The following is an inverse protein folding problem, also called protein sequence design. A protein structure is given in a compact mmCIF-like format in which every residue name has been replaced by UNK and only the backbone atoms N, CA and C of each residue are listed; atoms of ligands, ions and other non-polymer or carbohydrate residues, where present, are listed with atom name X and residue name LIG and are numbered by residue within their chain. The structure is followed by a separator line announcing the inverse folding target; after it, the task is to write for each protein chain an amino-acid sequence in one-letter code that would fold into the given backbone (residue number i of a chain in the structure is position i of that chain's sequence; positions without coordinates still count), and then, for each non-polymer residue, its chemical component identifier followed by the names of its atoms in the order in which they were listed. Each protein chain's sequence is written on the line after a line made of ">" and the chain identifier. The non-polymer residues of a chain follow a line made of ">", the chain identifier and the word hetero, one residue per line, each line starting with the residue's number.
data_IF_695444722396
#
_entry.id   IF_695444722396
#
_cell.length_a   1.000
_cell.length_b   1.000
_cell.length_c   1.000
_cell.angle_alpha   90.00
_cell.angle_beta   90.00
_cell.angle_gamma   90.00
#
_symmetry.space_group_name_H-M   'P 1'
#
loop_
_entity.id
_entity.type
_entity.pdbx_description
1 polymer ?
#
# COMPACT_ATOMS: atom_id res chain seq x y z
N UNK A 1 -1.95 30.50 3.64
CA UNK A 1 -1.14 29.32 4.25
C UNK A 1 -2.36 28.89 5.55
N UNK A 2 -2.87 27.93 6.16
CA UNK A 2 -3.13 27.55 7.51
C UNK A 2 -2.32 28.10 8.75
N UNK A 3 -2.94 28.91 9.79
CA UNK A 3 -1.54 29.26 11.29
C UNK A 3 -0.98 28.17 11.00
N UNK A 4 -1.41 26.63 11.00
CA UNK A 4 -0.18 25.91 11.36
C UNK A 4 0.59 25.36 10.56
N UNK A 5 0.63 26.12 9.53
CA UNK A 5 2.23 25.78 8.39
C UNK A 5 3.12 26.67 8.51
N UNK A 6 2.81 28.17 9.63
CA UNK A 6 4.03 29.11 9.27
C UNK A 6 4.48 28.78 10.79
N UNK A 7 5.49 28.55 10.41
CA UNK A 7 6.71 27.88 11.65
C UNK A 7 7.73 29.37 11.43
N UNK A 8 7.39 30.49 11.66
CA UNK A 8 8.78 31.85 12.05
C UNK A 8 9.68 31.10 12.91
N UNK A 9 9.78 31.08 13.94
CA UNK A 9 10.73 30.59 14.82
C UNK A 9 11.15 29.20 14.92
N UNK A 10 11.08 28.45 13.59
CA UNK A 10 11.78 27.50 13.62
C UNK A 10 11.39 26.00 14.75
N UNK A 11 10.69 26.13 15.44
CA UNK A 11 10.22 25.58 16.73
C UNK A 11 9.97 24.24 15.85
N UNK A 12 10.56 22.98 16.07
CA UNK A 12 10.13 21.92 15.77
C UNK A 12 9.79 20.50 17.38
N UNK A 13 8.79 20.17 16.89
CA UNK A 13 8.67 19.41 18.46
C UNK A 13 9.94 18.24 18.72
N UNK A 14 9.61 18.23 20.55
CA UNK A 14 10.40 17.87 21.09
C UNK A 14 9.89 16.58 21.92
N UNK A 15 10.81 15.76 22.42
CA UNK A 15 10.88 14.39 23.01
C UNK A 15 10.18 14.58 24.50
N UNK A 16 10.62 16.61 24.83
CA UNK A 16 10.38 16.43 26.09
C UNK A 16 10.20 18.22 26.11
N UNK A 17 9.36 18.62 26.96
CA UNK A 17 8.96 19.74 27.19
C UNK A 17 8.63 20.31 28.61
N UNK A 18 9.45 21.14 29.57
CA UNK A 18 8.90 21.86 30.70
C UNK A 18 7.58 22.47 30.62
N UNK A 19 6.81 22.17 31.63
CA UNK A 19 5.40 22.61 32.05
C UNK A 19 5.78 23.24 33.19
N UNK A 20 4.66 23.78 33.85
CA UNK A 20 4.09 24.09 35.18
C UNK A 20 3.94 23.28 36.04
N UNK A 21 3.51 21.97 35.45
CA UNK A 21 3.02 20.76 35.86
C UNK A 21 4.19 19.55 36.20
N UNK A 22 4.64 19.88 35.57
CA UNK A 22 6.33 19.21 35.34
C UNK A 22 6.47 18.75 34.25
N UNK A 23 7.82 18.28 33.66
CA UNK A 23 8.57 17.59 32.18
C UNK A 23 7.60 16.93 31.85
N UNK A 24 6.63 17.01 30.60
CA UNK A 24 5.97 16.18 29.46
C UNK A 24 6.99 15.63 28.83
N UNK A 25 6.54 14.27 28.40
CA UNK A 25 7.47 13.41 27.37
C UNK A 25 6.56 13.00 26.19
N UNK A 26 6.93 13.26 24.85
CA UNK A 26 6.25 12.67 23.46
C UNK A 26 6.81 11.84 23.46
N UNK A 27 6.28 10.48 22.46
CA UNK A 27 7.31 9.34 22.37
C UNK A 27 7.87 9.92 21.04
N UNK A 28 9.40 9.20 21.02
CA UNK A 28 10.40 9.32 19.62
C UNK A 28 9.62 8.72 18.27
N UNK A 29 9.67 9.41 17.81
CA UNK A 29 9.50 9.50 15.99
C UNK A 29 10.46 8.44 15.23
N UNK A 30 10.81 7.05 14.69
CA UNK A 30 11.90 6.42 14.12
C UNK A 30 12.10 7.07 12.79
N UNK A 31 12.93 7.04 12.08
CA UNK A 31 13.37 7.94 10.92
C UNK A 31 12.52 6.54 9.75
N UNK A 32 12.41 5.60 10.07
CA UNK A 32 11.36 4.85 9.29
C UNK A 32 10.25 4.19 9.69
N UNK A 33 9.48 4.20 9.35
CA UNK A 33 8.07 2.91 9.67
C UNK A 33 8.58 1.34 9.69
N UNK A 34 8.27 0.50 10.51
CA UNK A 34 8.61 -0.83 10.41
C UNK A 34 6.83 -1.74 10.69
N UNK A 35 6.67 -2.24 9.89
CA UNK A 35 5.94 -3.74 9.80
C UNK A 35 5.97 -4.55 11.42
N UNK A 36 4.66 -5.22 11.86
CA UNK A 36 4.60 -5.99 13.05
C UNK A 36 5.56 -6.69 13.14
N UNK A 37 5.57 -7.64 11.92
CA UNK A 37 6.62 -8.53 11.55
C UNK A 37 7.95 -7.90 11.98
N UNK A 38 8.38 -7.11 11.78
CA UNK A 38 9.94 -7.09 11.81
C UNK A 38 10.36 -6.43 13.03
N UNK A 39 9.34 -6.12 14.18
CA UNK A 39 9.25 -6.34 14.91
C UNK A 39 9.01 -7.03 16.34
N UNK A 40 8.27 -7.84 16.24
CA UNK A 40 7.99 -9.26 17.05
C UNK A 40 7.64 -10.31 15.78
N UNK A 41 7.27 -11.42 16.45
CA UNK A 41 6.83 -12.76 15.56
C UNK A 41 5.59 -12.46 15.48
N UNK A 42 4.89 -13.02 14.38
CA UNK A 42 3.40 -12.61 13.67
C UNK A 42 3.07 -13.96 13.97
N UNK A 43 2.18 -14.66 14.10
CA UNK A 43 1.43 -15.90 13.77
C UNK A 43 0.73 -16.11 12.22
N UNK A 44 -0.18 -14.43 12.42
CA UNK A 44 -1.16 -14.95 11.45
C UNK A 44 -1.24 -13.34 10.91
N UNK A 45 -1.96 -12.75 9.61
CA UNK A 45 -2.12 -11.87 9.10
C UNK A 45 -3.55 -12.02 9.18
N UNK A 46 -4.10 -10.45 9.26
CA UNK A 46 -5.67 -9.97 8.69
C UNK A 46 -5.55 -8.75 7.65
N UNK A 47 -5.36 -9.14 6.34
CA UNK A 47 -5.07 -7.53 5.52
C UNK A 47 -6.45 -7.02 5.51
N UNK A 48 -6.53 -5.68 5.51
CA UNK A 48 -7.24 -4.56 4.61
C UNK A 48 -6.77 -3.27 5.92
N UNK A 49 -7.40 -2.43 4.94
CA UNK A 49 -7.48 -0.92 5.36
C UNK A 49 -8.84 -0.17 5.45
N UNK A 50 -9.66 -0.80 6.40
CA UNK A 50 -9.90 -1.40 7.24
C UNK A 50 -10.11 -3.05 7.06
N UNK A 51 -10.00 -4.58 7.31
CA UNK A 51 -10.48 -5.13 7.04
C UNK A 51 -11.96 -5.59 6.67
N UNK A 52 -12.50 -5.84 6.39
CA UNK A 52 -13.95 -6.67 6.08
C UNK A 52 -14.73 -7.22 7.80
N UNK A 53 -15.62 -6.74 8.43
CA UNK A 53 -15.87 -7.30 9.53
C UNK A 53 -16.34 -8.84 9.22
N UNK A 54 -16.80 -9.60 7.98
CA UNK A 54 -16.80 -10.79 7.86
C UNK A 54 -15.68 -11.50 7.83
N UNK A 55 -14.59 -10.54 7.49
CA UNK A 55 -12.89 -11.03 7.05
C UNK A 55 -12.74 -11.44 8.66
N UNK A 56 -13.13 -10.62 9.47
CA UNK A 56 -12.50 -10.20 11.15
C UNK A 56 -13.61 -11.53 11.67
N UNK A 57 -14.67 -11.76 11.47
CA UNK A 57 -15.27 -12.73 12.33
C UNK A 57 -15.00 -14.02 11.83
N UNK A 58 -14.48 -14.70 9.98
CA UNK A 58 -13.86 -15.63 10.00
C UNK A 58 -12.79 -15.92 10.66
N UNK A 59 -11.75 -14.85 10.99
CA UNK A 59 -10.38 -15.34 11.97
C UNK A 59 -11.02 -15.46 13.12
N UNK A 60 -11.86 -15.00 13.74
CA UNK A 60 -12.28 -14.91 15.01
C UNK A 60 -12.70 -16.70 15.45
N UNK A 61 -13.33 -17.02 14.44
CA UNK A 61 -14.43 -18.00 13.88
C UNK A 61 -13.21 -19.34 14.16
N UNK A 62 -12.07 -19.07 12.89
CA UNK A 62 -10.67 -20.45 12.63
C UNK A 62 -9.93 -19.91 13.97
N UNK A 63 -9.77 -19.37 14.51
CA UNK A 63 -9.41 -19.05 16.37
C UNK A 63 -9.92 -20.51 17.02
N UNK A 64 -11.36 -19.72 17.31
CA UNK A 64 -12.26 -20.55 18.26
C UNK A 64 -12.22 -21.63 17.68
N UNK A 65 -12.21 -22.13 16.92
CA UNK A 65 -12.67 -23.54 16.28
C UNK A 65 -11.30 -24.48 16.20
N UNK A 66 -9.94 -23.96 16.56
CA UNK A 66 -8.58 -24.17 16.62
C UNK A 66 -8.31 -24.73 14.62
N UNK A 67 -9.09 -24.10 13.96
CA UNK A 67 -9.11 -24.16 12.29
C UNK A 67 -8.10 -22.99 11.67
N UNK A 68 -6.77 -23.12 12.21
CA UNK A 68 -5.61 -22.19 11.63
C UNK A 68 -4.82 -22.43 10.76
N UNK A 69 -4.96 -21.52 9.69
CA UNK A 69 -3.46 -22.38 8.69
C UNK A 69 -2.13 -22.26 9.30
N UNK A 70 -0.89 -22.71 8.32
CA UNK A 70 0.36 -22.60 9.31
C UNK A 70 0.71 -21.46 9.88
N UNK A 71 1.29 -20.65 10.41
CA UNK A 71 2.22 -19.98 11.55
C UNK A 71 2.77 -18.75 9.91
N UNK A 72 2.62 -17.71 10.01
CA UNK A 72 3.15 -16.62 9.13
C UNK A 72 2.11 -16.64 7.65
N UNK A 73 0.55 -16.99 7.80
CA UNK A 73 -0.39 -17.29 6.59
C UNK A 73 -1.32 -16.28 7.25
N UNK A 74 -1.82 -15.46 5.80
CA UNK A 74 -2.53 -14.38 5.80
C UNK A 74 -4.01 -15.43 5.58
N UNK A 75 -4.92 -14.76 6.74
CA UNK A 75 -6.36 -15.39 7.05
C UNK A 75 -7.03 -14.79 5.92
N UNK A 76 -7.22 -15.50 5.09
CA UNK A 76 -8.23 -15.01 3.93
C UNK A 76 -8.04 -15.81 2.95
N UNK A 77 -8.89 -14.89 1.52
CA UNK A 77 -8.60 -15.56 0.20
C UNK A 77 -7.04 -15.45 -0.94
N UNK A 78 -6.68 -16.32 -1.12
CA UNK A 78 -5.87 -16.70 -2.01
C UNK A 78 -5.53 -16.28 -3.25
N UNK A 79 -6.56 -15.78 -3.79
CA UNK A 79 -6.79 -15.32 -5.14
C UNK A 79 -6.30 -13.64 -5.58
N UNK A 80 -7.09 -13.12 -6.22
CA UNK A 80 -6.93 -11.73 -6.46
C UNK A 80 -7.99 -11.10 -7.02
N UNK A 81 -8.49 -9.80 -6.02
CA UNK A 81 -9.39 -8.81 -6.32
C UNK A 81 -10.18 -9.13 -7.79
N UNK A 82 -9.31 -9.09 -8.76
CA UNK A 82 -10.29 -9.26 -10.12
C UNK A 82 -10.55 -10.62 -10.30
N UNK A 83 -10.62 -11.77 -9.51
CA UNK A 83 -11.22 -12.89 -9.47
C UNK A 83 -13.01 -12.87 -8.86
N UNK A 84 -12.86 -11.91 -8.55
CA UNK A 84 -14.20 -11.71 -7.59
C UNK A 84 -14.98 -10.16 -8.02
N UNK A 85 -14.01 -9.71 -8.91
CA UNK A 85 -14.65 -8.44 -9.30
C UNK A 85 -15.50 -8.32 -10.82
N UNK A 86 -17.20 -7.66 -10.44
CA UNK A 86 -17.83 -8.25 -11.14
C UNK A 86 -18.23 -7.46 -12.71
N UNK A 87 -16.12 -6.49 -13.18
CA UNK A 87 -16.62 -5.73 -14.34
C UNK A 87 -16.31 -6.99 -15.14
N UNK A 88 -16.93 -6.84 -16.69
CA UNK A 88 -16.23 -7.61 -17.33
C UNK A 88 -14.43 -7.00 -18.04
N UNK A 89 -13.94 -8.21 -18.35
CA UNK A 89 -12.68 -8.01 -18.68
C UNK A 89 -12.55 -8.68 -20.31
N UNK A 90 -11.54 -8.04 -20.59
CA UNK A 90 -11.02 -8.83 -22.37
C UNK A 90 -9.65 -8.83 -21.75
N UNK A 91 -9.16 -9.38 -23.69
CA UNK A 91 -7.58 -9.18 -23.64
C UNK A 91 -6.82 -8.39 -23.13
N UNK A 92 -6.16 -8.11 -22.06
CA UNK A 92 -5.64 -6.08 -21.97
C UNK A 92 -4.65 -5.73 -22.60
N UNK A 93 -4.70 -5.05 -23.40
CA UNK A 93 -3.86 -3.70 -24.07
C UNK A 93 -4.31 -2.43 -24.57
N UNK A 94 -3.35 -2.43 -23.06
CA UNK A 94 -3.37 -0.95 -22.63
C UNK A 94 -1.81 -0.24 -23.69
N UNK A 95 -3.16 0.58 -23.94
CA UNK A 95 -2.26 1.62 -25.52
C UNK A 95 -1.90 2.91 -24.23
N UNK A 96 -2.55 3.30 -22.98
CA UNK A 96 -2.08 4.39 -22.21
C UNK A 96 -2.71 4.30 -20.98
N UNK A 97 -2.04 4.91 -20.03
CA UNK A 97 -2.84 5.37 -18.82
C UNK A 97 -2.95 6.31 -18.14
N UNK A 98 -3.93 6.67 -17.95
CA UNK A 98 -4.91 7.53 -17.48
C UNK A 98 -5.18 8.07 -15.81
N UNK A 99 -5.44 8.98 -15.48
CA UNK A 99 -5.78 9.55 -13.59
C UNK A 99 -7.24 9.35 -13.96
N UNK A 100 -7.77 8.93 -12.59
CA UNK A 100 -9.27 8.89 -12.91
C UNK A 100 -10.06 10.51 -13.01
N UNK A 101 -9.62 11.29 -13.46
CA UNK A 101 -10.33 12.65 -13.89
C UNK A 101 -10.02 13.16 -15.14
N UNK A 102 -9.08 12.42 -15.91
CA UNK A 102 -9.35 12.28 -17.11
C UNK A 102 -10.34 11.64 -17.85
N UNK A 103 -10.83 10.53 -17.25
CA UNK A 103 -12.09 9.57 -18.13
C UNK A 103 -12.83 9.84 -17.19
N UNK A 104 -14.23 9.71 -17.74
CA UNK A 104 -15.50 8.98 -17.09
C UNK A 104 -15.31 7.13 -17.26
N UNK A 105 -15.00 5.82 -16.80
CA UNK A 105 -14.75 5.14 -17.00
C UNK A 105 -16.50 4.62 -17.12
N UNK A 106 -16.55 3.52 -18.36
CA UNK A 106 -17.81 2.57 -18.32
C UNK A 106 -18.09 1.70 -17.21
N UNK A 107 -18.61 2.00 -16.77
CA UNK A 107 -19.58 1.07 -15.06
C UNK A 107 -19.01 -0.52 -15.52
N UNK A 108 -19.35 -0.69 -16.76
CA UNK A 108 -19.28 -2.34 -17.01
C UNK A 108 -17.72 -2.92 -17.71
N UNK A 109 -17.15 -2.22 -18.06
CA UNK A 109 -15.72 -2.65 -18.73
C UNK A 109 -14.61 -2.26 -17.28
N UNK A 110 -13.75 -3.06 -17.44
CA UNK A 110 -12.56 -3.63 -16.87
C UNK A 110 -11.79 -2.17 -16.36
N UNK A 111 -11.81 -1.48 -15.25
CA UNK A 111 -11.03 -0.11 -14.96
C UNK A 111 -9.94 -0.18 -15.70
N UNK A 112 -8.91 -0.91 -15.28
CA UNK A 112 -7.76 -2.01 -16.28
C UNK A 112 -7.77 -1.40 -17.70
N UNK A 113 -8.51 -2.06 -18.14
CA UNK A 113 -8.79 -2.22 -20.05
C UNK A 113 -9.22 -1.08 -20.13
N UNK A 114 -9.93 -0.05 -19.41
CA UNK A 114 -9.95 1.16 -19.73
C UNK A 114 -8.72 2.58 -19.81
N UNK A 115 -7.56 1.75 -19.02
CA UNK A 115 -6.11 2.77 -18.62
C UNK A 115 -6.12 3.02 -17.26
N UNK A 116 -7.11 3.00 -16.87
CA UNK A 116 -7.14 3.27 -15.16
C UNK A 116 -6.36 2.89 -14.76
N UNK A 117 -5.07 3.09 -13.97
CA UNK A 117 -4.16 1.90 -13.21
C UNK A 117 -4.90 1.37 -11.96
N UNK A 118 -5.49 -0.06 -11.79
CA UNK A 118 -5.73 -0.58 -11.04
C UNK A 118 -5.37 -1.92 -10.06
N UNK A 119 -5.19 -1.70 -9.18
CA UNK A 119 -3.91 -2.74 -8.48
C UNK A 119 -4.76 -4.00 -8.08
N UNK A 120 -6.06 -4.31 -8.26
CA UNK A 120 -6.90 -5.57 -8.16
C UNK A 120 -6.18 -6.42 -9.12
N UNK A 121 -5.24 -6.59 -9.72
CA UNK A 121 -4.64 -7.37 -10.76
C UNK A 121 -3.16 -8.13 -9.62
N UNK A 122 -3.20 -7.28 -8.74
CA UNK A 122 -1.78 -8.23 -7.93
C UNK A 122 -2.38 -7.99 -5.88
N UNK A 123 -3.70 -7.37 -5.99
CA UNK A 123 -4.23 -7.35 -4.50
C UNK A 123 -5.15 -8.31 -4.49
N UNK A 124 -4.66 -8.77 -3.21
CA UNK A 124 -5.43 -9.84 -2.27
C UNK A 124 -7.13 -10.01 -2.49
N UNK A 125 -7.51 -10.88 -2.78
CA UNK A 125 -9.13 -10.92 -3.00
C UNK A 125 -9.98 -10.61 -1.08
N UNK A 126 -11.00 -10.86 -1.09
CA UNK A 126 -11.79 -10.31 0.43
C UNK A 126 -12.68 -9.47 0.95
N UNK A 127 -12.24 -8.15 -0.31
CA UNK A 127 -12.87 -7.03 0.28
C UNK A 127 -14.58 -7.17 -0.47
N UNK A 128 -14.23 -8.12 -1.35
CA UNK A 128 -15.88 -8.09 -2.28
C UNK A 128 -15.51 -7.14 -3.39
N UNK A 129 -14.27 -6.67 -4.04
CA UNK A 129 -13.96 -5.52 -4.94
C UNK A 129 -14.62 -4.50 -5.15
N UNK A 130 -15.04 -3.87 -3.58
CA UNK A 130 -15.94 -2.50 -3.93
C UNK A 130 -15.68 -1.17 -4.44
N UNK A 131 -14.04 -0.87 -4.41
CA UNK A 131 -14.04 0.26 -5.45
C UNK A 131 -13.97 -0.15 -6.48
N UNK A 132 -13.91 -1.13 -7.56
CA UNK A 132 -14.06 -0.89 -8.82
C UNK A 132 -16.11 -0.86 -9.18
N UNK A 133 -17.09 -1.44 -8.10
CA UNK A 133 -18.33 -1.39 -8.14
C UNK A 133 -19.14 0.53 -8.06
N UNK A 134 -17.98 1.29 -7.16
CA UNK A 134 -18.19 2.54 -7.16
C UNK A 134 -17.34 3.35 -8.54
N UNK A 135 -17.12 2.69 -9.70
CA UNK A 135 -16.27 3.65 -10.68
C UNK A 135 -15.33 3.58 -10.13
N UNK A 136 -14.24 3.13 -9.00
CA UNK A 136 -12.75 3.61 -8.66
C UNK A 136 -12.05 2.68 -8.45
N UNK A 137 -10.51 2.49 -9.03
CA UNK A 137 -9.50 1.58 -9.00
C UNK A 137 -9.10 1.11 -7.92
N UNK A 138 -8.87 -0.40 -7.81
CA UNK A 138 -8.29 -0.51 -6.62
C UNK A 138 -6.93 0.29 -6.60
N UNK A 139 -6.84 0.41 -5.29
CA UNK A 139 -5.92 0.94 -4.62
C UNK A 139 -4.57 0.02 -4.12
N UNK A 140 -5.02 -1.40 -3.42
CA UNK A 140 -4.00 -1.96 -2.73
C UNK A 140 -3.92 -2.52 -1.57
N UNK A 141 -4.92 -2.03 -0.81
CA UNK A 141 -5.08 -1.69 0.40
C UNK A 141 -5.22 -3.38 0.95
N UNK A 142 -5.37 -4.59 0.42
CA UNK A 142 -5.66 -5.68 1.19
C UNK A 142 -4.28 -6.57 0.96
N UNK A 143 -3.06 -5.76 0.12
CA UNK A 143 -1.48 -6.15 0.39
C UNK A 143 -1.76 -7.01 -1.11
N UNK A 144 -0.30 -7.74 -0.95
CA UNK A 144 -0.15 -8.91 -2.05
C UNK A 144 -0.77 -10.29 -1.74
N UNK A 145 -1.61 -10.82 -2.73
CA UNK A 145 -1.64 -12.25 -3.07
C UNK A 145 -0.74 -13.24 -2.63
N UNK A 146 -1.10 -14.65 -2.95
CA UNK A 146 -0.55 -15.84 -2.32
C UNK A 146 1.66 -15.82 -2.73
N UNK A 147 2.21 -16.04 -1.87
CA UNK A 147 3.82 -16.25 -2.74
C UNK A 147 4.28 -14.67 -3.05
N UNK A 148 3.67 -13.50 -2.93
CA UNK A 148 4.58 -12.28 -3.55
C UNK A 148 5.17 -11.51 -2.31
N UNK A 149 6.31 -11.73 -2.38
CA UNK A 149 6.95 -10.63 -1.04
C UNK A 149 7.05 -9.34 -1.21
N UNK A 150 6.96 -8.62 -2.62
CA UNK A 150 6.81 -7.33 -2.80
C UNK A 150 5.62 -6.66 -3.75
N UNK A 151 5.10 -6.24 -3.32
CA UNK A 151 3.20 -5.62 -3.86
C UNK A 151 3.47 -5.01 -5.00
N UNK A 152 4.78 -4.19 -4.83
CA UNK A 152 5.06 -2.82 -5.77
C UNK A 152 5.96 -3.45 -7.14
N UNK A 153 6.72 -4.78 -6.94
CA UNK A 153 7.31 -5.35 -7.84
C UNK A 153 6.81 -5.86 -8.69
N UNK A 154 5.10 -6.65 -7.93
CA UNK A 154 4.60 -7.37 -8.73
C UNK A 154 3.86 -6.54 -9.86
N UNK A 155 2.99 -5.81 -8.96
CA UNK A 155 2.14 -4.72 -9.74
C UNK A 155 3.02 -3.89 -10.94
N UNK A 156 3.97 -3.68 -10.93
CA UNK A 156 5.05 -3.11 -11.96
C UNK A 156 5.43 -4.72 -13.03
N UNK A 157 5.46 -5.45 -12.52
CA UNK A 157 5.22 -6.87 -13.72
C UNK A 157 4.03 -7.66 -14.49
N UNK A 158 2.91 -7.28 -13.61
CA UNK A 158 1.74 -7.21 -13.88
C UNK A 158 1.36 -6.11 -15.11
N UNK A 159 1.64 -4.98 -14.86
CA UNK A 159 1.33 -3.57 -15.76
C UNK A 159 2.19 -3.65 -16.51
N UNK A 160 3.42 -4.29 -16.97
CA UNK A 160 4.33 -4.76 -17.88
C UNK A 160 4.16 -5.33 -19.11
N UNK A 161 3.26 -7.14 -18.10
CA UNK A 161 2.54 -7.61 -19.05
C UNK A 161 0.99 -7.18 -19.94
N UNK A 162 0.79 -6.26 -20.03
CA UNK A 162 -0.48 -5.90 -20.13
C UNK A 162 -0.52 -4.27 -21.07
N UNK A 163 1.18 -3.76 -21.22
CA UNK A 163 1.27 -2.81 -22.21
C UNK A 163 0.85 -3.08 -23.27
N UNK A 164 0.43 -2.84 -24.56
CA UNK A 164 0.58 -2.97 -25.90
C UNK A 164 1.27 -2.67 -26.79
N UNK A 165 2.50 -2.84 -26.32
CA UNK A 165 3.49 -2.20 -27.02
C UNK A 165 4.88 -3.03 -27.47
N UNK A 166 6.01 -3.27 -27.74
CA UNK A 166 7.01 -3.85 -28.21
C UNK A 166 7.86 -2.58 -28.63
N UNK A 167 8.23 -1.30 -28.44
CA UNK A 167 9.20 -0.14 -28.73
C UNK A 167 8.97 -0.04 -27.54
N UNK A 168 10.65 0.20 -26.84
CA UNK A 168 10.74 0.81 -25.79
C UNK A 168 10.51 2.42 -26.13
N UNK A 169 10.92 3.12 -26.50
CA UNK A 169 10.55 4.63 -26.67
C UNK A 169 8.64 4.47 -26.53
N UNK A 170 7.67 4.05 -27.02
CA UNK A 170 6.46 3.84 -26.37
C UNK A 170 6.58 3.34 -25.39
N UNK A 171 7.00 2.36 -24.71
CA UNK A 171 6.62 2.19 -23.32
C UNK A 171 6.92 2.64 -22.55
N UNK A 172 8.42 3.66 -22.63
CA UNK A 172 9.15 4.79 -21.89
C UNK A 172 8.00 5.83 -21.33
N UNK A 173 7.30 6.35 -22.68
CA UNK A 173 6.01 7.13 -22.59
C UNK A 173 5.30 6.92 -21.96
N UNK A 174 4.56 6.02 -21.99
CA UNK A 174 3.04 5.28 -21.61
C UNK A 174 3.44 5.52 -20.16
N UNK A 175 4.66 4.98 -19.67
CA UNK A 175 4.93 4.66 -17.98
C UNK A 175 5.16 6.15 -17.57
N UNK A 176 6.00 7.07 -18.12
CA UNK A 176 5.93 8.38 -17.68
C UNK A 176 5.47 9.03 -17.66
N UNK A 177 4.49 8.95 -18.74
CA UNK A 177 3.38 9.60 -18.79
C UNK A 177 1.91 9.52 -18.18
N UNK A 178 1.83 7.89 -18.15
CA UNK A 178 0.87 7.72 -17.22
C UNK A 178 0.85 7.03 -15.97
N UNK A 179 2.07 7.31 -15.28
CA UNK A 179 2.26 6.96 -13.96
C UNK A 179 3.69 7.35 -13.41
N UNK A 180 3.03 9.37 -13.13
CA UNK A 180 3.91 10.14 -12.82
C UNK A 180 4.33 10.01 -10.96
N UNK A 181 3.68 8.50 -10.51
CA UNK A 181 3.98 8.84 -9.22
C UNK A 181 3.99 7.23 -8.65
N UNK A 182 5.22 6.63 -9.62
CA UNK A 182 4.88 5.08 -9.14
C UNK A 182 4.86 4.43 -7.70
N UNK A 183 5.80 5.43 -6.50
CA UNK A 183 6.10 5.18 -5.31
C UNK A 183 4.50 5.07 -4.57
N UNK A 184 4.17 6.77 -5.03
CA UNK A 184 2.56 6.40 -4.08
C UNK A 184 1.26 5.78 -5.02
N UNK A 185 1.77 5.38 -6.15
CA UNK A 185 0.52 4.26 -6.86
C UNK A 185 0.84 2.71 -6.38
N UNK A 186 2.04 2.34 -6.33
CA UNK A 186 2.90 1.01 -6.11
C UNK A 186 2.86 0.73 -4.88
N UNK A 187 3.08 1.38 -4.32
CA UNK A 187 3.76 1.10 -2.42
C UNK A 187 2.91 1.86 -1.65
N UNK A 188 1.52 2.51 -1.61
CA UNK A 188 0.72 2.85 -0.98
C UNK A 188 0.72 2.36 0.54
N UNK A 189 0.57 1.25 0.57
CA UNK A 189 0.47 0.37 1.97
C UNK A 189 1.56 -0.40 2.28
N UNK A 190 2.05 -0.54 1.03
CA UNK A 190 3.26 -2.06 1.53
C UNK A 190 4.72 -1.00 1.01
N UNK A 191 5.19 -0.02 1.44
CA UNK A 191 6.18 0.37 1.45
C UNK A 191 7.12 0.06 2.32
N UNK A 192 6.80 0.14 4.03
CA UNK A 192 7.56 0.10 4.80
C UNK A 192 7.70 -2.20 4.82
N UNK A 193 7.04 -2.54 4.10
CA UNK A 193 7.25 -3.69 3.99
C UNK A 193 8.44 -4.31 2.85
N UNK A 194 8.22 -3.03 1.64
CA UNK A 194 8.89 -4.12 0.76
C UNK A 194 10.75 -3.61 0.85
N UNK A 195 11.16 -4.31 0.04
CA UNK A 195 12.39 -4.05 -0.62
C UNK A 195 13.54 -2.72 -0.65
N UNK A 196 12.52 -1.54 -0.54
CA UNK A 196 13.01 -0.43 -0.59
C UNK A 196 13.21 0.04 0.70
N UNK A 197 11.87 0.09 1.42
CA UNK A 197 11.50 0.46 2.73
C UNK A 197 11.28 1.76 3.10
N UNK A 198 12.24 2.69 2.27
CA UNK A 198 12.51 4.19 2.38
C UNK A 198 13.28 4.81 1.29
N UNK A 199 13.41 5.95 0.75
CA UNK A 199 14.15 6.87 0.48
C UNK A 199 15.09 6.66 1.18
N UNK A 200 16.66 6.79 0.08
CA UNK A 200 18.03 7.21 1.27
C UNK A 200 18.32 8.47 1.76
N UNK A 201 18.56 7.91 3.78
CA UNK A 201 18.52 9.01 3.98
C UNK A 201 20.00 9.70 3.94
N UNK A 202 19.93 11.08 4.07
CA UNK A 202 21.77 11.75 3.65
C UNK A 202 22.70 11.14 4.68
N UNK A 203 23.46 10.57 4.51
CA UNK A 203 25.06 9.75 4.99
C UNK A 203 25.52 10.64 6.17
N UNK A 204 25.18 10.13 6.94
CA UNK A 204 25.92 10.74 8.39
C UNK A 204 26.58 11.36 8.50
N UNK A 205 26.35 12.66 8.47
CA UNK A 205 27.42 14.00 9.32
C UNK A 205 26.23 14.06 10.63
N UNK A 206 26.12 13.26 11.69
CA UNK A 206 25.30 13.31 12.75
C UNK A 206 24.16 12.60 12.91
N UNK A 207 24.02 11.02 12.85
CA UNK A 207 22.73 10.67 13.94
C UNK A 207 23.25 10.98 14.90
N UNK A 208 22.18 12.16 15.28
CA UNK A 208 21.67 11.99 16.85
C UNK A 208 20.51 10.64 16.78
N UNK A 209 21.88 9.42 17.21
CA UNK A 209 20.70 8.93 18.46
C UNK A 209 21.63 9.64 19.41
N UNK A 210 20.94 10.48 20.16
CA UNK A 210 21.62 10.27 21.76
C UNK A 210 21.03 9.24 22.07
N UNK A 211 22.28 8.46 22.64
CA UNK A 211 22.04 7.56 23.32
C UNK A 211 21.20 8.25 24.83
N UNK A 212 20.10 7.36 25.47
CA UNK A 212 19.53 8.06 26.24
C UNK A 212 20.56 6.67 27.37
N UNK A 213 21.25 7.58 27.95
CA UNK A 213 21.71 7.18 29.16
C UNK A 213 21.03 6.16 29.97
N UNK A 214 20.81 5.23 30.13
CA UNK A 214 20.56 4.26 31.25
C UNK A 214 20.69 4.96 32.87
N UNK A 215 20.26 5.82 33.11
CA UNK A 215 20.37 5.71 34.78
C UNK A 215 19.35 4.96 35.38
#
# INVERSE_FOLDING_TARGET
>A
GSPSTDNPRNVLPQTSTEMPEGTIHLPLFYDTVKTLDQTVEVDYYLPGCPPEAERIWEALVAILENKLPPPGSVIGAETTVCDVCPRTRSEKKILAFKRTWEIIPDPDICLLDQGLICCGIATRAGCGALCPTVGSPCIGCYGPNQGVEDFGARMITALASVIDSNDPEEIDRIITEGIPDPIGTFYRFSLAHSQMRRSSLPGNGTSVIRSVETG
#
